data_IF_929528525012
#
_entry.id   IF_929528525012
#
_cell.length_a   1.000
_cell.length_b   1.000
_cell.length_c   1.000
_cell.angle_alpha   90.00
_cell.angle_beta   90.00
_cell.angle_gamma   90.00
#
_symmetry.space_group_name_H-M   'P 1'
#
loop_
_entity.id
_entity.type
_entity.pdbx_description
1 polymer ?
#
# COMPACT_ATOMS: atom_id res chain seq x y z
N UNK A 1 -3.33 6.20 -10.09
CA UNK A 1 -3.33 6.84 -9.25
C UNK A 1 -4.95 7.57 -8.67
N UNK A 2 -5.71 7.91 -10.07
CA UNK A 2 -6.62 8.15 -10.02
C UNK A 2 -7.39 7.51 -9.12
N UNK A 3 -7.59 6.38 -9.55
CA UNK A 3 -8.32 5.30 -8.69
C UNK A 3 -7.84 5.23 -6.91
N UNK A 4 -6.84 4.67 -6.84
CA UNK A 4 -6.12 4.84 -5.37
C UNK A 4 -7.05 6.12 -4.65
N UNK A 5 -7.15 7.71 -5.64
CA UNK A 5 -7.72 9.08 -4.67
C UNK A 5 -9.03 8.43 -4.81
N UNK A 6 -9.65 7.90 -5.57
CA UNK A 6 -11.14 8.08 -5.68
C UNK A 6 -11.25 6.85 -3.94
N UNK A 7 -10.63 5.65 -4.05
CA UNK A 7 -11.03 4.96 -2.76
C UNK A 7 -10.36 5.80 -1.60
N UNK A 8 -9.69 6.81 -1.36
CA UNK A 8 -9.00 7.74 -0.82
C UNK A 8 -10.71 8.69 -0.01
N UNK A 9 -10.82 8.85 -1.25
CA UNK A 9 -12.15 10.02 -0.65
C UNK A 9 -13.50 8.69 -0.17
N UNK A 10 -13.68 7.79 -0.44
CA UNK A 10 -14.69 6.63 -0.96
C UNK A 10 -14.38 6.58 0.97
N UNK A 11 -13.28 6.27 1.75
CA UNK A 11 -12.82 5.85 2.71
C UNK A 11 -13.02 7.50 3.89
N UNK A 12 -13.18 7.94 3.41
CA UNK A 12 -13.25 9.83 4.32
C UNK A 12 -14.77 9.58 4.19
N UNK A 13 -15.44 9.69 3.35
CA UNK A 13 -16.73 10.28 2.85
C UNK A 13 -17.71 8.97 3.44
N UNK A 14 -17.63 7.89 3.29
CA UNK A 14 -18.25 6.67 3.26
C UNK A 14 -18.31 6.14 5.17
N UNK A 15 -16.99 6.41 5.50
CA UNK A 15 -16.45 5.38 6.61
C UNK A 15 -15.71 6.37 7.36
N UNK A 16 -15.55 7.33 7.79
CA UNK A 16 -15.02 8.10 8.17
C UNK A 16 -13.54 8.22 8.73
N UNK A 17 -12.80 7.27 7.47
CA UNK A 17 -11.34 6.99 7.67
C UNK A 17 -10.60 8.20 7.41
N UNK A 18 -9.26 7.81 8.10
CA UNK A 18 -7.94 8.54 7.33
C UNK A 18 -7.76 8.40 5.90
N UNK A 19 -7.96 9.10 4.65
CA UNK A 19 -8.51 9.48 3.34
C UNK A 19 -6.87 8.76 2.68
N UNK A 20 -6.88 7.28 2.68
CA UNK A 20 -5.74 6.82 1.89
C UNK A 20 -6.34 5.48 1.30
N UNK A 21 -6.17 6.22 -0.30
CA UNK A 21 -6.24 4.34 -1.06
C UNK A 21 -5.16 4.31 -2.25
N UNK A 22 -5.61 2.49 -2.29
CA UNK A 22 -4.03 2.23 -2.50
C UNK A 22 -4.58 1.10 -3.96
N UNK A 23 -3.59 0.97 -5.04
CA UNK A 23 -3.97 -0.10 -5.94
C UNK A 23 -2.82 -0.89 -6.30
N UNK A 24 -3.22 -1.90 -6.32
CA UNK A 24 -2.14 -2.84 -7.13
C UNK A 24 -2.44 -3.39 -8.36
N UNK A 25 -1.17 -3.08 -9.27
CA UNK A 25 -1.40 -3.78 -10.70
C UNK A 25 0.03 -4.72 -10.89
N UNK A 26 -0.84 -5.54 -11.40
CA UNK A 26 -0.02 -7.42 -11.94
C UNK A 26 1.21 -6.27 -12.80
N UNK A 27 2.52 -7.39 -13.33
CA UNK A 27 2.91 -7.19 -13.89
C UNK A 27 2.39 -7.24 -15.84
N UNK A 28 1.32 -7.50 -15.72
CA UNK A 28 0.38 -7.62 -17.04
C UNK A 28 -0.03 -6.25 -17.23
N UNK A 29 -0.04 -5.44 -16.15
CA UNK A 29 -1.14 -3.84 -16.23
C UNK A 29 -2.19 -4.16 -15.67
N UNK A 30 -2.54 -5.44 -15.11
CA UNK A 30 -4.21 -5.68 -14.86
C UNK A 30 -4.38 -4.94 -13.30
N UNK A 31 -5.26 -4.44 -12.91
CA UNK A 31 -5.74 -4.21 -11.35
C UNK A 31 -5.83 -5.65 -10.81
N UNK A 32 -4.93 -6.26 -9.76
CA UNK A 32 -5.52 -7.65 -8.94
C UNK A 32 -5.44 -7.28 -7.93
N UNK A 33 -5.94 -5.71 -6.98
CA UNK A 33 -6.01 -5.54 -5.46
C UNK A 33 -6.32 -4.13 -5.58
N UNK A 34 -7.20 -3.76 -4.46
CA UNK A 34 -7.05 -2.20 -4.25
C UNK A 34 -7.69 -2.09 -2.85
N UNK A 35 -7.46 -1.59 -2.19
CA UNK A 35 -7.83 -1.29 -0.59
C UNK A 35 -7.96 0.46 -0.62
N UNK A 36 -8.52 0.79 0.62
CA UNK A 36 -8.80 2.16 1.53
C UNK A 36 -8.69 1.45 3.17
N UNK A 37 -7.69 2.87 3.74
CA UNK A 37 -7.86 2.68 5.12
C UNK A 37 -9.29 2.01 5.45
N UNK A 38 -9.32 1.15 6.95
CA UNK A 38 -10.44 0.42 7.04
C UNK A 38 -10.07 -0.30 8.72
N UNK A 39 -9.01 0.73 9.04
CA UNK A 39 -8.98 0.67 10.75
C UNK A 39 -10.08 0.30 11.91
N UNK A 40 -11.13 1.92 11.31
CA UNK A 40 -12.48 1.82 12.19
C UNK A 40 -13.25 0.85 11.56
N UNK A 41 -13.50 0.62 10.99
CA UNK A 41 -14.65 -0.30 10.56
C UNK A 41 -14.47 -1.69 10.95
N UNK A 42 -12.88 -2.00 10.64
CA UNK A 42 -12.73 -3.39 10.82
C UNK A 42 -12.05 -3.86 11.78
N UNK A 43 -11.94 -2.81 13.01
CA UNK A 43 -11.42 -2.94 14.40
C UNK A 43 -9.67 -3.54 14.00
N UNK A 44 -9.05 -3.24 13.28
CA UNK A 44 -7.71 -3.66 12.43
C UNK A 44 -6.90 -2.07 12.85
N UNK A 45 -5.83 -2.42 13.54
CA UNK A 45 -4.55 -1.26 13.52
C UNK A 45 -4.32 -1.97 12.34
N UNK A 46 -3.56 -2.77 11.56
CA UNK A 46 -3.27 -3.32 10.68
C UNK A 46 -3.69 -3.08 9.09
N UNK A 47 -5.24 -2.49 9.23
CA UNK A 47 -6.14 -2.14 8.25
C UNK A 47 -5.79 -0.87 7.33
N UNK A 48 -4.20 -0.95 7.02
CA UNK A 48 -4.27 0.56 5.91
C UNK A 48 -4.35 -0.03 4.14
N UNK A 49 -4.61 1.13 3.81
CA UNK A 49 -5.09 0.91 2.33
C UNK A 49 -3.86 -0.11 1.66
N UNK A 50 -2.92 0.10 1.93
CA UNK A 50 -1.40 -0.82 1.44
C UNK A 50 -2.05 -2.17 1.45
N UNK A 51 -1.70 -2.49 3.11
CA UNK A 51 -2.07 -3.87 3.32
C UNK A 51 -3.52 -4.17 3.01
N UNK A 52 -4.73 -3.72 2.55
CA UNK A 52 -5.87 -4.11 1.95
C UNK A 52 -5.58 -4.40 0.44
N UNK A 53 -4.98 -3.74 0.06
CA UNK A 53 -4.51 -4.01 -1.29
C UNK A 53 -3.71 -4.99 -2.11
N UNK A 54 -2.53 -5.18 -1.30
CA UNK A 54 -1.59 -6.09 -0.84
C UNK A 54 -2.47 -7.81 -0.31
N UNK A 55 -3.61 -7.70 0.12
CA UNK A 55 -3.85 -9.40 0.31
C UNK A 55 -5.09 -8.93 -0.64
N UNK A 56 -5.38 -8.32 -1.15
CA UNK A 56 -6.50 -8.92 -2.20
C UNK A 56 -6.18 -9.57 -3.80
N UNK A 57 -4.39 -8.61 -4.17
CA UNK A 57 -3.98 -8.83 -4.55
C UNK A 57 -3.29 -10.41 -4.64
N UNK A 58 -2.92 -10.98 -3.55
CA UNK A 58 -2.52 -12.41 -2.75
C UNK A 58 -2.96 -13.31 -2.97
N UNK A 59 -4.53 -13.16 -3.05
CA UNK A 59 -5.57 -13.69 -3.06
C UNK A 59 -5.51 -14.11 -4.51
N UNK A 60 -6.05 -13.23 -5.51
CA UNK A 60 -5.82 -13.15 -7.00
C UNK A 60 -4.70 -14.07 -7.45
N UNK A 61 -3.12 -13.81 -7.09
CA UNK A 61 -2.82 -14.47 -7.75
C UNK A 61 -2.19 -15.80 -7.11
N UNK A 62 -2.69 -16.28 -5.96
CA UNK A 62 -2.56 -17.21 -4.83
C UNK A 62 -1.10 -17.31 -4.82
N UNK A 63 -0.39 -16.31 -4.44
CA UNK A 63 0.87 -16.22 -3.73
C UNK A 63 0.88 -15.03 -2.64
N UNK A 64 1.62 -15.22 -2.03
CA UNK A 64 2.29 -14.39 -0.49
C UNK A 64 3.08 -13.47 -1.48
N UNK A 65 3.75 -13.73 -2.49
CA UNK A 65 4.78 -12.86 -2.85
C UNK A 65 4.34 -12.04 -4.04
N UNK A 66 4.63 -11.14 -4.59
CA UNK A 66 3.67 -9.80 -5.20
C UNK A 66 4.73 -9.57 -6.67
N UNK A 67 5.37 -10.73 -7.32
CA UNK A 67 6.78 -10.39 -8.09
C UNK A 67 6.02 -9.10 -9.31
N UNK A 68 6.84 -8.30 -9.40
CA UNK A 68 6.56 -7.55 -10.61
C UNK A 68 5.38 -7.03 -10.72
N UNK A 69 4.71 -6.83 -9.33
CA UNK A 69 3.61 -5.62 -9.38
C UNK A 69 4.27 -4.41 -9.08
N UNK A 70 3.46 -3.35 -9.72
CA UNK A 70 3.31 -1.82 -9.20
C UNK A 70 1.97 -1.45 -7.84
N UNK A 71 2.68 -1.04 -6.96
CA UNK A 71 1.32 -0.43 -5.95
C UNK A 71 1.67 1.12 -6.02
N UNK A 72 0.34 1.55 -6.25
CA UNK A 72 0.06 2.76 -6.23
C UNK A 72 -0.48 3.28 -4.67
N UNK A 73 -0.75 4.55 -4.17
CA UNK A 73 -0.79 4.65 -2.98
C UNK A 73 -1.12 6.16 -2.81
N UNK A 74 -2.11 6.62 -2.26
CA UNK A 74 -1.99 8.40 -2.19
C UNK A 74 -1.22 8.95 -1.37
N UNK A 75 -0.32 7.93 -0.47
CA UNK A 75 0.19 8.64 1.25
C UNK A 75 1.40 8.02 0.92
N UNK A 76 2.29 8.44 1.39
CA UNK A 76 3.86 7.53 1.21
C UNK A 76 3.37 6.52 2.51
N UNK A 77 3.67 4.84 2.34
CA UNK A 77 3.49 3.86 3.32
C UNK A 77 4.27 4.53 4.48
N UNK A 78 4.01 4.11 5.63
CA UNK A 78 4.20 3.82 7.16
C UNK A 78 5.15 2.72 6.97
N UNK A 79 6.13 2.83 8.51
CA UNK A 79 7.16 1.31 8.82
C UNK A 79 6.51 0.10 8.05
N UNK A 80 5.30 -0.30 8.53
CA UNK A 80 4.86 -1.72 8.77
C UNK A 80 4.51 -1.80 7.66
N UNK A 81 3.51 -0.87 6.41
CA UNK A 81 3.30 -1.10 5.32
C UNK A 81 4.68 -1.36 4.34
N UNK A 82 5.34 -0.21 4.33
CA UNK A 82 6.71 -0.41 3.57
C UNK A 82 7.65 -1.83 3.79
N UNK A 83 7.63 -2.12 5.35
CA UNK A 83 7.92 -3.96 5.58
C UNK A 83 6.80 -4.86 4.96
N UNK A 84 5.70 -4.56 4.71
CA UNK A 84 5.06 -5.64 4.12
C UNK A 84 5.09 -5.71 2.86
N UNK A 85 5.72 -4.75 1.99
CA UNK A 85 5.93 -4.44 0.55
C UNK A 85 7.30 -5.22 -0.03
N UNK A 86 7.86 -4.84 1.16
CA UNK A 86 9.20 -5.74 0.94
C UNK A 86 9.45 -7.15 1.38
N UNK A 87 8.70 -7.03 2.17
CA UNK A 87 8.06 -9.11 2.63
C UNK A 87 7.17 -9.53 1.07
N UNK A 88 6.40 -8.76 0.56
CA UNK A 88 5.67 -9.45 -0.70
C UNK A 88 6.37 -9.23 -2.17
N UNK A 89 7.62 -8.55 -2.19
CA UNK A 89 8.51 -8.81 -3.28
C UNK A 89 8.16 -7.57 -4.13
N UNK A 90 7.26 -6.72 -4.19
CA UNK A 90 6.39 -5.41 -4.38
C UNK A 90 7.75 -4.99 -5.76
N UNK A 91 7.42 -4.95 -6.97
CA UNK A 91 8.95 -4.25 -7.79
C UNK A 91 8.84 -3.09 -7.70
N UNK A 92 7.35 -2.34 -7.81
CA UNK A 92 7.51 -0.94 -7.44
C UNK A 92 6.25 -0.48 -6.73
N UNK A 93 7.00 0.84 -6.54
CA UNK A 93 6.26 1.53 -5.43
C UNK A 93 5.84 2.78 -5.98
N UNK A 94 4.74 3.45 -5.95
CA UNK A 94 4.14 4.96 -6.59
C UNK A 94 3.48 5.79 -5.35
N UNK A 95 3.67 6.75 -4.99
CA UNK A 95 3.13 7.40 -3.75
C UNK A 95 2.56 8.26 -3.90
N UNK A 96 1.86 9.20 -4.15
CA UNK A 96 1.00 10.37 -4.43
C UNK A 96 2.27 12.03 -3.51
N UNK A 97 1.85 11.54 -2.13
CA UNK A 97 2.32 12.88 -1.23
C UNK A 97 3.09 11.90 -0.17
N UNK A 98 4.14 12.83 0.37
CA UNK A 98 5.07 12.62 1.39
C UNK A 98 4.35 12.35 2.84
N UNK A 99 4.56 11.29 3.78
CA UNK A 99 4.10 11.77 4.75
C UNK A 99 5.10 12.47 5.95
N UNK A 100 5.45 13.42 6.39
CA UNK A 100 6.48 13.83 7.63
C UNK A 100 6.25 13.76 8.79
N UNK A 101 5.54 12.72 9.56
CA UNK A 101 4.93 12.43 10.24
C UNK A 101 5.41 10.96 10.64
N UNK A 102 5.04 9.63 9.92
CA UNK A 102 5.51 8.41 9.86
C UNK A 102 6.03 7.62 7.96
N UNK A 103 6.11 8.53 7.38
CA UNK A 103 6.59 8.00 5.88
C UNK A 103 7.82 7.36 6.24
N UNK A 104 7.96 6.06 5.62
CA UNK A 104 9.46 5.50 5.69
C UNK A 104 9.96 4.83 4.41
N UNK A 105 9.82 5.67 3.09
CA UNK A 105 10.04 5.77 2.19
C UNK A 105 11.12 7.23 1.90
N UNK A 106 11.45 7.75 2.81
CA UNK A 106 12.44 8.93 2.73
C UNK A 106 11.47 10.18 3.58
N UNK A 107 10.64 9.66 3.69
CA UNK A 107 9.90 10.94 4.66
C UNK A 107 10.34 11.25 5.47
N UNK A 108 10.28 10.52 6.72
CA UNK A 108 10.73 10.35 8.21
C UNK A 108 12.02 8.92 8.10
N UNK A 109 11.65 7.87 7.96
CA UNK A 109 12.75 6.99 8.13
C UNK A 109 12.84 6.65 6.28
N UNK A 110 13.97 5.86 5.79
CA UNK A 110 14.18 5.32 4.80
C UNK A 110 14.53 3.44 4.58
N UNK A 111 13.45 2.99 5.24
CA UNK A 111 13.42 1.73 4.69
C UNK A 111 13.69 1.06 3.69
N UNK A 112 12.94 1.07 2.61
CA UNK A 112 12.52 1.08 1.66
C UNK A 112 13.84 0.99 0.91
N UNK A 113 15.36 2.29 1.00
CA UNK A 113 16.46 2.26 0.78
C UNK A 113 17.22 1.54 1.47
N UNK A 114 17.41 1.11 2.69
CA UNK A 114 18.32 0.05 3.82
C UNK A 114 18.42 -1.03 2.76
N UNK A 115 19.72 -0.92 3.09
CA UNK A 115 20.46 -1.67 2.41
C UNK A 115 20.99 -3.45 2.74
N UNK A 116 20.61 -3.08 4.09
CA UNK A 116 20.22 -4.52 4.94
C UNK A 116 19.53 -5.60 4.77
N UNK A 117 18.40 -5.08 3.86
CA UNK A 117 17.21 -6.36 3.50
C UNK A 117 17.71 -7.44 2.18
N UNK A 118 17.19 -8.02 2.81
CA UNK A 118 17.92 -9.46 1.71
C UNK A 118 17.33 -9.07 0.41
N UNK A 119 16.48 -8.17 -0.05
CA UNK A 119 15.37 -7.87 -1.33
C UNK A 119 15.54 -6.64 -1.55
N UNK A 120 15.73 -6.20 -2.51
CA UNK A 120 15.74 -4.97 -3.30
C UNK A 120 14.55 -4.80 -4.21
#
# INVERSE_FOLDING_TARGET
MRHALALAERAQREHDEIPVGAVLVGPDGRLIGEGYNRNIIDHDPSAHAEIMAMRAGGRVLGNHRLLGCTLYVTLEPCAMCTMALIHARIGRLVFGASDSKTGACGGVFDLIGDGRHNHR
#
